data_IF_354902692164
#
_entry.id   IF_354902692164
#
_cell.length_a   1.000
_cell.length_b   1.000
_cell.length_c   1.000
_cell.angle_alpha   90.00
_cell.angle_beta   90.00
_cell.angle_gamma   90.00
#
_symmetry.space_group_name_H-M   'P 1'
#
loop_
_entity.id
_entity.type
_entity.pdbx_description
1 polymer ?
#
# COMPACT_ATOMS: atom_id res chain seq x y z
N UNK A 1 31.37 -79.80 -11.22
CA UNK A 1 32.66 -78.53 -10.99
C UNK A 1 32.58 -77.80 -11.95
N UNK A 2 31.56 -76.93 -11.74
CA UNK A 2 31.83 -75.55 -12.69
C UNK A 2 30.73 -74.93 -12.34
N UNK A 3 30.47 -73.52 -12.06
CA UNK A 3 29.75 -72.15 -11.26
C UNK A 3 28.59 -72.08 -11.85
N UNK A 4 27.55 -72.62 -10.94
CA UNK A 4 26.08 -72.11 -11.19
C UNK A 4 25.82 -70.50 -10.57
N UNK A 5 25.17 -69.49 -11.38
CA UNK A 5 24.98 -68.22 -11.51
C UNK A 5 24.69 -67.92 -9.93
N UNK A 6 25.63 -66.78 -9.28
CA UNK A 6 25.72 -65.85 -8.18
C UNK A 6 24.71 -64.58 -8.74
N UNK A 7 23.38 -64.65 -8.85
CA UNK A 7 22.47 -63.89 -8.68
C UNK A 7 22.16 -63.40 -7.79
N UNK A 8 22.82 -62.58 -6.67
CA UNK A 8 22.07 -62.09 -5.48
C UNK A 8 20.97 -61.36 -5.43
N UNK A 9 20.00 -61.65 -5.42
CA UNK A 9 18.73 -60.67 -5.11
C UNK A 9 18.69 -60.55 -3.44
N UNK A 10 18.65 -59.71 -2.94
CA UNK A 10 18.05 -59.29 -1.77
C UNK A 10 17.85 -57.95 -1.22
N UNK A 11 16.88 -56.86 -1.63
CA UNK A 11 16.60 -56.15 -0.76
C UNK A 11 17.05 -54.78 0.15
N UNK A 12 17.22 -54.06 0.09
CA UNK A 12 17.14 -52.70 0.97
C UNK A 12 15.87 -51.89 0.53
N UNK A 13 14.81 -51.80 1.07
CA UNK A 13 13.94 -50.75 1.47
C UNK A 13 14.57 -49.68 2.14
N UNK A 14 14.33 -48.34 1.46
CA UNK A 14 14.84 -47.27 2.03
C UNK A 14 13.59 -46.18 1.54
N UNK A 15 13.48 -45.62 2.47
CA UNK A 15 11.71 -44.53 3.40
C UNK A 15 11.38 -43.82 2.29
N UNK A 16 10.58 -43.53 2.47
CA UNK A 16 9.61 -42.53 1.62
C UNK A 16 10.20 -40.75 2.12
N UNK A 17 10.82 -40.19 1.29
CA UNK A 17 10.54 -38.50 1.65
C UNK A 17 9.68 -37.73 2.12
N UNK A 18 9.61 -37.74 3.62
CA UNK A 18 8.55 -37.00 4.33
C UNK A 18 8.61 -35.92 3.14
N UNK A 19 7.28 -35.33 2.23
CA UNK A 19 6.70 -34.26 1.76
C UNK A 19 6.95 -32.71 3.24
N UNK A 20 7.34 -31.71 2.92
CA UNK A 20 7.21 -30.58 4.00
C UNK A 20 5.60 -30.41 4.25
N UNK A 21 5.34 -30.47 5.37
CA UNK A 21 3.96 -30.21 5.89
C UNK A 21 4.05 -28.83 5.87
N UNK A 22 2.77 -28.09 4.69
CA UNK A 22 1.92 -26.75 4.90
C UNK A 22 1.56 -26.59 5.91
N UNK A 23 2.75 -25.58 6.37
CA UNK A 23 2.20 -24.47 7.30
C UNK A 23 0.86 -23.85 6.69
N UNK A 24 -0.68 -24.29 7.54
CA UNK A 24 -1.80 -23.57 7.20
C UNK A 24 -1.34 -21.95 7.41
N UNK A 25 -0.94 -20.96 7.05
CA UNK A 25 -1.08 -20.04 7.45
C UNK A 25 -2.33 -19.54 7.37
N UNK A 26 -2.93 -18.89 8.72
CA UNK A 26 -4.05 -18.70 9.25
C UNK A 26 -4.16 -17.20 8.61
N UNK A 27 -5.06 -17.47 7.43
CA UNK A 27 -5.73 -16.26 7.03
C UNK A 27 -6.50 -15.58 7.82
N UNK A 28 -6.28 -14.95 8.54
CA UNK A 28 -7.39 -14.09 9.70
C UNK A 28 -7.65 -13.15 8.26
N UNK A 29 -9.12 -13.44 7.58
CA UNK A 29 -9.91 -12.51 7.17
C UNK A 29 -9.74 -11.24 7.69
N UNK A 30 -8.84 -9.88 7.74
CA UNK A 30 -8.53 -9.03 8.41
C UNK A 30 -9.96 -8.13 7.63
N UNK A 31 -11.29 -7.98 8.19
CA UNK A 31 -12.10 -7.08 7.37
C UNK A 31 -11.36 -5.58 7.32
N UNK A 32 -10.91 -5.27 5.88
CA UNK A 32 -10.73 -3.91 5.76
C UNK A 32 -11.73 -2.86 6.40
N UNK A 33 -10.89 -2.17 7.30
CA UNK A 33 -11.90 -1.25 8.33
C UNK A 33 -11.75 -0.11 7.23
N UNK A 34 -13.45 0.70 7.10
CA UNK A 34 -13.55 1.47 6.52
C UNK A 34 -12.43 2.61 5.52
N UNK A 35 -12.74 2.91 4.34
CA UNK A 35 -11.73 4.03 4.10
C UNK A 35 -11.87 5.31 4.50
N UNK A 36 -10.79 5.86 4.81
CA UNK A 36 -10.06 7.05 5.36
C UNK A 36 -9.83 8.14 4.33
N UNK A 37 -10.32 9.63 4.05
CA UNK A 37 -10.05 10.47 2.94
C UNK A 37 -9.23 11.46 3.67
N UNK A 38 -8.30 11.83 3.20
CA UNK A 38 -7.99 13.16 3.31
C UNK A 38 -8.23 14.47 2.07
N UNK A 39 -8.46 15.56 2.73
CA UNK A 39 -9.25 16.37 2.08
C UNK A 39 -8.51 17.79 2.19
N UNK A 40 -7.82 18.46 0.82
CA UNK A 40 -7.46 19.88 0.70
C UNK A 40 -8.07 20.84 0.82
N UNK A 41 -8.97 21.72 1.57
CA UNK A 41 -9.22 22.74 1.06
C UNK A 41 -8.79 23.85 0.38
N UNK A 42 -9.38 24.93 -0.34
CA UNK A 42 -8.88 26.16 -1.11
C UNK A 42 -8.38 27.07 0.22
N UNK A 43 -7.71 27.81 0.05
CA UNK A 43 -7.19 29.02 0.56
C UNK A 43 -6.61 30.44 -0.92
N UNK A 44 -6.63 31.41 -0.14
CA UNK A 44 -6.10 32.10 -1.38
C UNK A 44 -4.81 32.88 -0.79
N UNK A 45 -4.75 32.30 0.35
CA UNK A 45 -2.99 33.05 0.71
C UNK A 45 -1.70 32.04 0.24
N UNK A 46 -2.03 31.18 -0.69
CA UNK A 46 -0.93 29.90 -0.95
C UNK A 46 -1.14 30.21 -2.37
N UNK A 47 0.23 29.99 -3.20
CA UNK A 47 0.55 30.02 -4.60
C UNK A 47 -0.51 28.63 -5.64
N UNK A 48 -0.29 28.81 -6.70
CA UNK A 48 -0.27 27.10 -7.06
C UNK A 48 0.51 26.56 -6.76
N UNK A 49 1.65 27.42 -7.24
CA UNK A 49 2.98 26.24 -7.38
C UNK A 49 3.55 25.95 -5.83
N UNK A 50 3.30 26.47 -5.09
CA UNK A 50 3.28 26.12 -3.38
C UNK A 50 2.63 24.72 -3.02
N UNK A 51 1.15 24.70 -3.68
CA UNK A 51 -0.28 23.94 -3.71
C UNK A 51 0.74 22.79 -4.28
N UNK A 52 1.51 22.94 -5.39
CA UNK A 52 1.53 21.61 -6.41
C UNK A 52 2.75 21.16 -5.49
N UNK A 53 4.28 21.73 -5.06
CA UNK A 53 4.87 21.32 -4.78
C UNK A 53 4.52 20.63 -3.21
N UNK A 54 3.76 21.01 -2.60
CA UNK A 54 3.62 20.41 -1.12
C UNK A 54 2.42 19.31 -1.20
N UNK A 55 1.55 19.11 -2.74
CA UNK A 55 1.04 17.53 -2.80
C UNK A 55 2.15 16.67 -3.23
N UNK A 56 2.95 17.44 -4.28
CA UNK A 56 3.91 16.27 -4.72
C UNK A 56 4.64 15.20 -3.52
N UNK A 57 5.02 16.33 -2.62
CA UNK A 57 5.42 15.75 -1.47
C UNK A 57 4.65 14.55 -0.78
N UNK A 58 3.49 15.38 -0.04
CA UNK A 58 2.45 14.95 0.57
C UNK A 58 2.09 12.91 0.60
N UNK A 59 1.90 12.82 -1.60
CA UNK A 59 1.25 11.97 -2.10
C UNK A 59 2.03 11.30 -3.00
N UNK A 60 3.19 12.18 -3.15
CA UNK A 60 4.24 11.61 -3.89
C UNK A 60 3.50 11.29 -5.48
N UNK A 61 2.85 12.42 -5.88
CA UNK A 61 2.32 12.72 -7.40
C UNK A 61 3.60 13.07 -8.35
N UNK A 62 2.84 13.12 -9.38
CA UNK A 62 3.78 14.15 -11.10
C UNK A 62 3.92 15.42 -10.39
N UNK A 63 4.34 16.34 -10.78
CA UNK A 63 3.98 17.64 -10.98
C UNK A 63 2.86 18.09 -11.97
N UNK A 64 2.19 17.04 -13.26
CA UNK A 64 1.12 17.33 -13.80
C UNK A 64 0.08 17.32 -13.14
N UNK A 65 -0.02 16.00 -12.56
CA UNK A 65 -1.22 15.65 -10.94
C UNK A 65 -1.18 16.58 -10.00
N UNK A 66 -0.36 16.96 -9.70
CA UNK A 66 -0.34 18.48 -8.73
C UNK A 66 -0.97 19.29 -9.31
N UNK A 67 -0.62 20.01 -10.49
CA UNK A 67 -1.29 21.03 -10.97
C UNK A 67 -2.94 20.94 -11.29
N UNK A 68 -3.20 19.25 -11.54
CA UNK A 68 -4.64 18.81 -12.10
C UNK A 68 -5.18 19.27 -10.58
N UNK A 69 -4.65 18.73 -9.40
CA UNK A 69 -5.58 18.88 -7.76
C UNK A 69 -4.93 19.71 -7.31
N UNK A 70 -4.54 21.03 -7.48
CA UNK A 70 -4.27 22.24 -7.27
C UNK A 70 -5.70 23.04 -7.93
N UNK A 71 -5.98 22.74 -9.20
CA UNK A 71 -7.12 23.26 -10.10
C UNK A 71 -8.06 22.63 -9.53
N UNK A 72 -8.23 21.59 -9.25
CA UNK A 72 -9.49 20.90 -8.95
C UNK A 72 -10.03 21.27 -7.36
N UNK A 73 -9.05 21.72 -6.48
CA UNK A 73 -9.46 22.35 -5.18
C UNK A 73 -10.05 23.90 -5.21
N UNK A 74 -8.57 24.97 -6.26
CA UNK A 74 -9.62 25.79 -6.55
C UNK A 74 -10.70 26.07 -6.92
N UNK A 75 -11.38 25.45 -8.19
CA UNK A 75 -12.27 25.52 -8.95
C UNK A 75 -13.36 24.62 -7.79
N UNK A 76 -13.21 24.12 -7.15
CA UNK A 76 -14.85 23.17 -6.41
C UNK A 76 -14.67 23.76 -4.70
N UNK A 77 -13.37 24.44 -4.35
CA UNK A 77 -13.31 24.68 -2.69
C UNK A 77 -12.84 24.21 -1.79
N UNK A 78 -12.26 22.69 -2.35
CA UNK A 78 -12.17 21.27 -1.59
C UNK A 78 -11.70 20.01 -3.44
N UNK A 79 -10.96 19.49 -2.50
CA UNK A 79 -10.61 18.04 -3.32
C UNK A 79 -10.08 16.96 -2.26
N UNK A 80 -10.36 15.30 -2.55
CA UNK A 80 -9.90 14.22 -2.18
C UNK A 80 -8.15 14.46 -2.96
N UNK A 81 -7.33 14.38 -1.85
CA UNK A 81 -5.99 14.42 -2.33
C UNK A 81 -5.52 12.38 -2.05
N UNK A 82 -6.33 12.18 -0.81
CA UNK A 82 -6.06 10.39 -0.28
C UNK A 82 -7.19 9.45 -0.04
N UNK A 83 -6.75 8.67 -0.34
CA UNK A 83 -8.46 7.63 0.04
C UNK A 83 -7.19 6.39 0.83
N UNK A 84 -7.50 6.27 1.55
CA UNK A 84 -6.57 4.46 2.65
C UNK A 84 -6.81 4.52 4.25
N UNK A 85 -6.13 3.49 4.49
CA UNK A 85 -5.62 3.57 5.79
C UNK A 85 -5.69 5.23 6.62
N UNK A 86 -6.31 4.67 7.71
CA UNK A 86 -6.24 6.06 8.37
C UNK A 86 -4.81 6.61 8.82
N UNK A 87 -4.10 6.21 9.32
CA UNK A 87 -2.71 6.74 9.39
C UNK A 87 -1.86 7.08 8.07
N UNK A 88 -2.49 6.49 7.02
CA UNK A 88 -1.76 7.18 6.00
C UNK A 88 -2.13 8.44 5.31
N UNK A 89 -4.02 8.31 5.83
CA UNK A 89 -4.42 9.69 5.45
C UNK A 89 -3.90 10.63 6.16
N UNK A 90 -3.67 10.79 7.78
CA UNK A 90 -2.94 11.41 8.52
C UNK A 90 -1.83 11.63 8.27
N UNK A 91 -0.69 10.34 7.94
CA UNK A 91 0.21 11.21 7.33
C UNK A 91 0.44 12.15 6.31
N UNK A 92 -0.46 11.76 5.35
CA UNK A 92 -0.82 13.24 4.10
C UNK A 92 -1.03 13.99 4.54
N UNK A 93 -2.23 14.38 5.37
CA UNK A 93 -2.76 15.67 5.75
C UNK A 93 -1.97 16.51 6.96
N UNK A 94 -0.84 15.80 7.55
CA UNK A 94 0.05 16.60 8.07
C UNK A 94 1.25 16.78 7.68
N UNK A 95 1.76 16.34 6.79
CA UNK A 95 2.61 16.85 5.12
C UNK A 95 1.61 18.40 4.76
N UNK A 96 0.68 18.21 4.07
CA UNK A 96 0.00 19.39 3.45
C UNK A 96 -0.21 20.35 4.37
N UNK A 97 -0.69 20.09 5.96
CA UNK A 97 -0.35 21.11 6.59
C UNK A 97 0.53 21.84 7.51
N UNK A 98 1.63 21.22 7.53
CA UNK A 98 3.17 21.75 7.43
C UNK A 98 3.38 23.43 6.80
N UNK A 99 2.87 23.49 6.07
CA UNK A 99 2.76 25.28 5.41
C UNK A 99 1.59 25.33 5.54
N UNK A 100 0.83 25.17 6.48
CA UNK A 100 -0.59 25.90 6.80
C UNK A 100 -1.73 26.13 5.87
N UNK A 101 -1.84 24.67 5.10
CA UNK A 101 -2.48 24.43 4.15
C UNK A 101 -3.57 23.54 5.05
N UNK A 102 -4.85 23.70 4.84
CA UNK A 102 -6.50 23.50 5.56
C UNK A 102 -7.11 22.15 5.26
N UNK A 103 -6.63 21.19 6.32
CA UNK A 103 -7.01 20.08 5.76
C UNK A 103 -8.16 19.21 6.53
N UNK A 104 -8.78 18.51 6.35
CA UNK A 104 -9.68 17.32 6.79
C UNK A 104 -9.80 16.05 6.30
N UNK A 105 -9.11 15.22 7.64
CA UNK A 105 -9.21 14.13 7.67
C UNK A 105 -10.51 13.34 8.45
N UNK A 106 -11.21 12.77 7.71
CA UNK A 106 -12.01 11.63 7.92
C UNK A 106 -12.18 10.69 7.56
N UNK A 107 -13.13 9.42 8.28
CA UNK A 107 -13.62 8.35 8.08
C UNK A 107 -14.96 8.39 6.89
N UNK A 108 -14.69 7.29 6.02
CA UNK A 108 -15.73 7.45 4.86
C UNK A 108 -17.00 6.64 5.24
#
# INVERSE_FOLDING_TARGET
>A
MTADDRFHALTRLGSPVEAPEAQEIDRAETALAPPWMTILHNCDCHTFEEVVHQLMKAIACSEERGWELAHAVHNSGKAVVKVGPEAECVRVGNILASIGLVITVIQS
#
